data_IF_521587609355
#
_entry.id   IF_521587609355
#
_cell.length_a   1.000
_cell.length_b   1.000
_cell.length_c   1.000
_cell.angle_alpha   90.00
_cell.angle_beta   90.00
_cell.angle_gamma   90.00
#
_symmetry.space_group_name_H-M   'P 1'
#
loop_
_entity.id
_entity.type
_entity.pdbx_description
1 polymer ?
#
# COMPACT_ATOMS: atom_id res chain seq x y z
N UNK A 1 -16.19 -9.04 -0.67
CA UNK A 1 -16.81 -8.95 0.71
C UNK A 1 -18.29 -7.81 0.65
N UNK A 2 -19.15 -8.26 1.35
CA UNK A 2 -19.91 -6.95 2.31
C UNK A 2 -20.42 -7.65 3.31
N UNK A 3 -20.77 -6.66 4.33
CA UNK A 3 -21.74 -7.20 5.83
C UNK A 3 -20.49 -7.48 6.80
N UNK A 4 -20.97 -8.07 7.54
CA UNK A 4 -20.40 -9.22 8.60
C UNK A 4 -18.63 -9.08 8.11
N UNK A 5 -18.55 -10.28 7.40
CA UNK A 5 -17.15 -10.37 6.70
C UNK A 5 -16.34 -9.12 6.36
N UNK A 6 -16.82 -8.39 5.75
CA UNK A 6 -16.22 -7.27 5.25
C UNK A 6 -15.58 -5.86 6.60
N UNK A 7 -16.79 -6.27 7.70
CA UNK A 7 -16.20 -5.80 8.51
C UNK A 7 -15.24 -6.55 9.56
N UNK A 8 -15.46 -7.83 9.79
CA UNK A 8 -14.18 -8.33 10.16
C UNK A 8 -12.92 -7.88 9.56
N UNK A 9 -12.68 -8.66 8.20
CA UNK A 9 -11.29 -8.00 8.17
C UNK A 9 -11.15 -6.70 7.49
N UNK A 10 -11.78 -5.64 7.56
CA UNK A 10 -11.40 -4.14 7.66
C UNK A 10 -10.94 -3.79 9.24
N UNK A 11 -11.78 -4.79 10.43
CA UNK A 11 -11.14 -4.57 11.92
C UNK A 11 -10.13 -4.67 12.01
N UNK A 12 -9.55 -6.26 11.06
CA UNK A 12 -8.13 -6.83 11.34
C UNK A 12 -7.08 -5.78 10.92
N UNK A 13 -7.59 -5.08 9.31
CA UNK A 13 -6.39 -4.44 8.60
C UNK A 13 -6.31 -3.39 9.74
N UNK A 14 -7.17 -2.71 10.06
CA UNK A 14 -7.00 -1.73 11.12
C UNK A 14 -5.86 -1.75 12.43
N UNK A 15 -6.43 -2.86 13.04
CA UNK A 15 -5.44 -3.33 14.28
C UNK A 15 -4.15 -3.52 14.26
N UNK A 16 -3.53 -3.79 12.47
CA UNK A 16 -2.13 -4.01 12.13
C UNK A 16 -1.92 -2.73 11.53
N UNK A 17 -2.63 -1.26 11.13
CA UNK A 17 -2.55 0.09 10.50
C UNK A 17 -2.27 0.94 12.22
N UNK A 18 -2.52 0.31 12.92
CA UNK A 18 -2.94 1.61 14.42
C UNK A 18 -1.23 2.58 14.46
N UNK A 19 -1.47 3.33 15.21
CA UNK A 19 -0.37 4.34 15.22
C UNK A 19 0.93 3.69 16.41
N UNK A 20 0.49 2.52 17.48
CA UNK A 20 1.12 1.94 18.19
C UNK A 20 2.18 0.94 17.43
N UNK A 21 1.09 -0.23 16.44
CA UNK A 21 2.37 -0.64 15.72
C UNK A 21 3.23 -0.50 14.81
N UNK A 22 2.61 0.61 14.08
CA UNK A 22 3.10 1.41 13.39
C UNK A 22 4.57 2.09 13.91
N UNK A 23 4.55 2.91 14.97
CA UNK A 23 5.66 2.95 15.81
C UNK A 23 6.72 2.62 16.21
N UNK A 24 5.92 1.28 17.13
CA UNK A 24 6.91 -0.25 17.73
C UNK A 24 7.51 -1.04 16.71
N UNK A 25 7.32 -1.22 15.89
CA UNK A 25 7.60 -2.12 14.51
C UNK A 25 7.62 -1.95 13.07
N UNK A 26 6.76 -1.39 12.74
CA UNK A 26 6.45 -0.96 11.59
C UNK A 26 7.73 -0.26 10.60
N UNK A 27 7.62 1.02 11.54
CA UNK A 27 9.03 2.23 11.29
C UNK A 27 10.44 1.61 10.96
N UNK A 28 10.81 0.51 11.93
CA UNK A 28 12.07 -0.31 11.84
C UNK A 28 12.29 -1.15 10.74
N UNK A 29 11.15 -1.48 10.47
CA UNK A 29 11.08 -2.77 9.19
C UNK A 29 10.94 -1.81 8.09
N UNK A 30 10.53 -0.45 7.80
CA UNK A 30 10.54 0.35 6.59
C UNK A 30 12.21 0.67 6.33
N UNK A 31 12.74 1.12 7.80
CA UNK A 31 14.15 1.87 7.26
C UNK A 31 15.30 1.08 7.29
N UNK A 32 14.98 0.05 7.79
CA UNK A 32 16.21 -1.17 7.20
C UNK A 32 15.60 -1.99 5.98
N UNK A 33 14.40 -2.34 5.34
CA UNK A 33 14.37 -2.43 4.33
C UNK A 33 14.78 -1.18 2.86
N UNK A 34 14.26 -0.41 3.57
CA UNK A 34 14.81 0.69 2.61
C UNK A 34 16.26 0.82 2.29
N UNK A 35 17.05 0.85 3.46
CA UNK A 35 18.49 1.14 3.66
C UNK A 35 19.09 -0.27 2.74
N UNK A 36 18.72 -1.28 3.51
CA UNK A 36 19.14 -2.43 2.72
C UNK A 36 19.06 -2.82 1.17
N UNK A 37 17.81 -1.92 0.55
CA UNK A 37 17.69 -1.56 -1.10
C UNK A 37 18.40 -0.63 -1.36
N UNK A 38 18.70 0.44 -0.82
CA UNK A 38 19.60 1.40 -1.26
C UNK A 38 20.96 1.34 -1.56
N UNK A 39 21.87 0.24 -0.45
CA UNK A 39 22.71 0.29 -0.10
C UNK A 39 23.17 -0.74 -1.64
N UNK A 40 22.18 -1.37 -1.80
CA UNK A 40 22.68 -1.95 -3.20
C UNK A 40 22.62 -1.64 -4.50
N UNK A 41 22.00 -0.42 -4.83
CA UNK A 41 21.95 0.50 -5.64
C UNK A 41 23.64 0.91 -6.47
N UNK A 42 23.56 0.39 -7.65
CA UNK A 42 24.80 0.52 -8.27
C UNK A 42 24.63 1.54 -9.96
N UNK A 43 24.81 2.49 -9.92
CA UNK A 43 25.01 3.09 -11.41
C UNK A 43 23.42 3.42 -11.61
N UNK A 44 22.99 3.14 -12.71
CA UNK A 44 21.81 3.50 -12.90
C UNK A 44 20.78 2.23 -13.19
N UNK A 45 19.38 3.09 -12.25
CA UNK A 45 18.37 1.92 -11.78
C UNK A 45 17.07 2.16 -12.20
N UNK A 46 16.37 0.88 -12.22
CA UNK A 46 14.58 1.07 -12.97
C UNK A 46 14.14 1.23 -11.43
N UNK A 47 13.74 2.78 -11.08
CA UNK A 47 13.32 3.28 -9.77
C UNK A 47 12.10 2.17 -9.57
N UNK A 48 11.05 1.88 -10.77
CA UNK A 48 9.74 1.29 -10.09
C UNK A 48 9.72 0.22 -9.92
N UNK A 49 11.11 -0.52 -10.32
CA UNK A 49 11.17 -2.09 -9.94
C UNK A 49 11.89 -2.20 -8.38
N UNK A 50 12.82 -1.14 -8.40
CA UNK A 50 13.48 -1.33 -6.85
C UNK A 50 12.33 -0.22 -5.86
N UNK A 51 11.67 0.18 -6.13
CA UNK A 51 10.45 0.79 -5.00
C UNK A 51 9.65 -0.52 -4.96
N UNK A 52 9.19 -1.17 -6.18
CA UNK A 52 8.07 -2.47 -6.38
C UNK A 52 8.62 -3.36 -5.02
N UNK A 53 9.89 -3.47 -5.38
CA UNK A 53 10.96 -4.77 -4.13
C UNK A 53 10.27 -4.63 -2.84
N UNK A 54 11.60 -2.88 -3.11
CA UNK A 54 10.91 -2.62 -1.40
C UNK A 54 9.48 -3.05 -0.75
N UNK A 55 8.27 -2.36 -1.48
CA UNK A 55 7.03 -2.13 -0.83
C UNK A 55 6.71 -4.05 -0.47
N UNK A 56 6.49 -4.83 -1.66
CA UNK A 56 6.54 -6.16 -1.69
C UNK A 56 7.15 -6.99 -0.74
N UNK A 57 8.54 -6.43 -0.37
CA UNK A 57 9.14 -7.43 0.91
C UNK A 57 8.81 -6.73 2.42
N UNK A 58 8.34 -5.53 2.07
CA UNK A 58 7.87 -5.13 3.42
C UNK A 58 6.76 -5.47 3.68
N UNK A 59 5.62 -5.53 2.53
CA UNK A 59 4.33 -6.05 3.14
C UNK A 59 4.60 -7.95 2.94
N UNK A 60 5.60 -8.36 2.91
CA UNK A 60 5.53 -9.91 3.16
C UNK A 60 5.68 -9.85 4.58
N UNK A 61 7.01 -9.12 4.91
CA UNK A 61 7.26 -8.88 6.19
C UNK A 61 6.23 -8.50 7.57
N UNK A 62 5.92 -7.98 7.24
CA UNK A 62 4.21 -7.72 8.06
C UNK A 62 3.12 -8.56 7.87
N UNK A 63 3.09 -8.97 6.65
CA UNK A 63 1.61 -10.17 6.67
C UNK A 63 1.85 -11.57 7.11
N UNK A 64 3.65 -11.99 7.17
CA UNK A 64 4.10 -13.03 7.09
C UNK A 64 4.93 -13.62 7.59
N UNK A 65 5.93 -12.47 8.02
CA UNK A 65 6.94 -12.86 9.14
C UNK A 65 8.40 -13.07 8.20
N UNK A 66 8.33 -12.91 6.82
CA UNK A 66 9.19 -13.55 5.84
C UNK A 66 10.33 -12.63 5.24
N UNK A 67 11.17 -12.78 5.46
CA UNK A 67 12.68 -11.62 4.96
C UNK A 67 12.99 -12.27 3.59
N UNK A 68 13.58 -10.80 3.18
CA UNK A 68 14.11 -11.03 1.56
C UNK A 68 14.61 -12.33 1.15
N UNK A 69 14.60 -13.14 0.20
CA UNK A 69 15.23 -14.37 -0.30
C UNK A 69 15.14 -15.26 -1.49
N UNK A 70 15.68 -15.53 -1.99
CA UNK A 70 14.87 -16.00 -3.55
C UNK A 70 13.53 -16.35 -3.81
N UNK A 71 12.66 -17.07 -2.37
CA UNK A 71 11.76 -17.61 -2.33
C UNK A 71 10.65 -16.22 -2.49
N UNK A 72 10.51 -15.15 -1.74
CA UNK A 72 10.12 -14.41 -2.05
C UNK A 72 10.32 -13.27 -3.20
N UNK A 73 11.35 -12.93 -3.71
CA UNK A 73 11.50 -13.16 -5.16
C UNK A 73 10.82 -13.11 -6.11
N UNK A 74 10.85 -15.11 -6.15
CA UNK A 74 10.20 -15.61 -7.34
C UNK A 74 8.66 -15.34 -7.37
N UNK A 75 8.30 -15.61 -5.48
CA UNK A 75 6.62 -15.21 -5.79
C UNK A 75 6.49 -13.43 -5.83
N UNK A 76 7.11 -12.41 -5.61
CA UNK A 76 6.61 -10.86 -6.32
C UNK A 76 7.05 -11.48 -7.69
N UNK A 77 7.53 -11.86 -8.88
CA UNK A 77 7.48 -11.82 -9.76
C UNK A 77 6.12 -12.66 -10.64
N UNK A 78 5.48 -13.92 -9.76
CA UNK A 78 3.97 -14.29 -9.99
C UNK A 78 3.11 -13.50 -9.48
N UNK A 79 3.35 -12.72 -8.46
CA UNK A 79 2.26 -11.30 -8.58
C UNK A 79 2.31 -10.03 -9.33
N UNK A 80 3.29 -10.09 -10.11
CA UNK A 80 3.49 -8.91 -11.25
C UNK A 80 2.68 -9.43 -11.92
N UNK A 81 2.38 -10.83 -13.01
CA UNK A 81 1.50 -11.68 -13.86
C UNK A 81 -0.18 -10.99 -13.08
N UNK A 82 -0.33 -11.30 -11.91
CA UNK A 82 -1.49 -11.21 -11.34
C UNK A 82 -1.83 -9.81 -11.72
N UNK A 83 -1.24 -8.78 -11.13
CA UNK A 83 -1.27 -7.13 -11.58
C UNK A 83 -1.60 -6.82 -12.94
N UNK A 84 -0.90 -7.24 -13.65
CA UNK A 84 -1.12 -7.20 -15.01
C UNK A 84 -2.43 -7.53 -15.74
N UNK A 85 -2.28 -8.82 -15.37
CA UNK A 85 -4.09 -9.46 -15.40
C UNK A 85 -5.33 -8.35 -15.26
N UNK A 86 -5.19 -7.75 -13.97
CA UNK A 86 -6.23 -6.79 -13.15
C UNK A 86 -6.72 -6.07 -14.02
N UNK A 87 -5.68 -5.45 -14.69
CA UNK A 87 -6.31 -4.13 -15.99
C UNK A 87 -6.53 -4.68 -17.44
N UNK A 88 -6.53 -5.68 -17.52
CA UNK A 88 -7.13 -6.10 -18.75
C UNK A 88 -8.27 -7.15 -19.13
N UNK A 89 -8.76 -6.78 -20.42
CA UNK A 89 -9.49 -7.45 -20.74
C UNK A 89 -9.90 -8.83 -19.99
N UNK A 90 -10.82 -9.41 -19.62
CA UNK A 90 -11.28 -10.46 -18.74
C UNK A 90 -11.65 -11.54 -19.52
N UNK A 91 -11.02 -11.85 -20.68
CA UNK A 91 -11.32 -12.91 -21.67
C UNK A 91 -10.43 -13.63 -22.17
N UNK A 92 -9.89 -14.89 -21.14
CA UNK A 92 -9.24 -15.70 -21.26
C UNK A 92 -8.61 -15.93 -22.72
N UNK A 93 -9.99 -16.41 -23.30
CA UNK A 93 -10.08 -16.93 -24.94
C UNK A 93 -9.04 -15.78 -26.05
N UNK A 94 -9.08 -14.94 -26.06
CA UNK A 94 -8.84 -13.48 -26.10
C UNK A 94 -7.43 -12.86 -25.49
N UNK A 95 -7.28 -12.83 -24.30
CA UNK A 95 -5.78 -12.47 -23.82
C UNK A 95 -5.22 -13.61 -22.80
N UNK A 96 -4.65 -13.45 -23.85
CA UNK A 96 -2.81 -14.20 -23.33
C UNK A 96 -2.37 -13.89 -21.82
N UNK A 97 -2.46 -12.04 -21.34
CA UNK A 97 -1.77 -11.91 -20.66
C UNK A 97 -3.22 -12.22 -19.39
N UNK A 98 -5.00 -11.83 -19.82
CA UNK A 98 -5.69 -12.77 -18.48
C UNK A 98 -5.31 -14.30 -18.34
N UNK A 99 -4.90 -14.98 -19.24
CA UNK A 99 -4.35 -16.08 -19.04
C UNK A 99 -3.20 -16.48 -18.11
N UNK A 100 -2.63 -15.70 -18.37
CA UNK A 100 -1.28 -15.99 -17.68
C UNK A 100 -1.13 -15.95 -15.77
N UNK A 101 -1.76 -14.06 -15.79
CA UNK A 101 -2.26 -13.76 -14.45
C UNK A 101 -3.09 -15.08 -13.95
N UNK A 102 -4.54 -15.75 -14.35
CA UNK A 102 -5.26 -16.92 -13.86
C UNK A 102 -4.05 -17.89 -13.59
N UNK A 103 -3.15 -18.32 -14.11
CA UNK A 103 -1.70 -19.14 -13.94
C UNK A 103 -1.37 -18.74 -12.73
N UNK A 104 -0.93 -17.37 -12.74
CA UNK A 104 0.16 -17.07 -11.35
C UNK A 104 -0.88 -16.96 -10.73
N UNK A 105 -1.75 -16.29 -10.88
CA UNK A 105 -2.82 -16.25 -9.46
C UNK A 105 -2.80 -17.74 -8.25
N UNK A 106 -3.06 -18.87 -9.53
CA UNK A 106 -2.77 -20.33 -9.13
C UNK A 106 -1.75 -20.82 -8.17
N UNK A 107 -0.85 -20.52 -8.88
CA UNK A 107 0.60 -20.11 -8.39
C UNK A 107 1.10 -19.63 -7.29
N UNK A 108 0.63 -18.57 -6.94
CA UNK A 108 0.61 -17.69 -5.95
C UNK A 108 -0.19 -18.02 -4.66
N UNK A 109 -1.28 -18.76 -4.67
CA UNK A 109 -2.64 -19.46 -3.87
C UNK A 109 -1.90 -20.30 -3.64
N UNK A 110 -1.55 -21.48 -4.54
CA UNK A 110 -0.68 -22.57 -3.93
C UNK A 110 0.47 -22.82 -2.71
N UNK A 111 1.53 -21.05 -3.00
CA UNK A 111 2.80 -20.84 -2.27
C UNK A 111 2.45 -20.24 -1.06
N UNK A 112 0.61 -20.02 -1.12
CA UNK A 112 0.70 -18.90 0.37
C UNK A 112 0.02 -19.89 1.20
N UNK A 113 -0.96 -21.02 0.54
CA UNK A 113 -1.33 -22.06 1.62
C UNK A 113 -0.64 -23.11 2.08
N UNK A 114 0.85 -23.10 1.53
CA UNK A 114 1.87 -23.94 2.12
C UNK A 114 2.64 -22.80 3.24
N UNK A 115 2.42 -21.46 2.77
CA UNK A 115 2.68 -20.91 4.26
C UNK A 115 1.90 -21.07 5.61
N UNK A 116 0.91 -20.73 5.19
CA UNK A 116 -0.77 -21.06 6.22
C UNK A 116 -0.67 -22.18 6.88
N UNK A 117 -0.36 -23.00 6.04
CA UNK A 117 -0.27 -24.48 6.83
C UNK A 117 0.99 -24.89 7.28
N UNK A 118 2.21 -24.58 7.01
CA UNK A 118 3.48 -24.47 8.30
C UNK A 118 2.86 -23.58 9.26
N UNK A 119 2.45 -22.64 8.60
CA UNK A 119 2.28 -21.85 10.62
C UNK A 119 1.12 -22.22 11.21
N UNK A 120 -0.02 -22.79 10.83
CA UNK A 120 -0.37 -23.71 11.90
C UNK A 120 0.01 -24.68 12.66
N UNK A 121 1.02 -25.49 12.06
CA UNK A 121 1.74 -26.29 12.80
C UNK A 121 2.68 -25.72 13.78
N UNK A 122 3.30 -24.94 13.76
CA UNK A 122 4.35 -23.74 14.33
C UNK A 122 3.36 -23.50 15.16
N UNK A 123 2.07 -22.90 15.13
CA UNK A 123 1.29 -22.35 16.01
C UNK A 123 1.08 -23.33 16.85
N UNK A 124 0.56 -24.56 16.62
CA UNK A 124 0.63 -25.66 17.40
C UNK A 124 1.32 -26.77 18.06
N UNK A 125 2.88 -25.89 17.62
CA UNK A 125 4.08 -26.42 18.42
C UNK A 125 4.13 -24.94 19.85
N UNK A 126 3.59 -24.16 19.58
CA UNK A 126 3.92 -23.10 20.74
C UNK A 126 4.37 -21.80 19.86
N UNK A 127 4.96 -21.41 18.68
CA UNK A 127 5.89 -20.81 18.35
C UNK A 127 4.69 -19.93 17.54
N UNK A 128 4.83 -18.87 18.61
CA UNK A 128 4.48 -16.91 18.43
C UNK A 128 4.82 -16.26 17.22
N UNK A 129 4.14 -15.72 16.41
CA UNK A 129 4.79 -14.89 15.66
C UNK A 129 3.68 -13.46 15.59
N UNK A 130 4.24 -12.21 15.89
CA UNK A 130 4.00 -10.80 15.64
C UNK A 130 3.35 -10.38 14.11
N UNK A 131 2.65 -11.11 13.31
CA UNK A 131 2.12 -10.62 11.96
C UNK A 131 0.76 -10.40 12.00
N UNK A 132 0.35 -10.49 10.58
CA UNK A 132 -0.93 -10.45 10.33
C UNK A 132 -1.67 -11.75 10.49
N UNK A 133 -1.18 -12.65 9.59
CA UNK A 133 -1.14 -14.14 9.87
C UNK A 133 -1.54 -14.79 11.02
N UNK A 134 -0.61 -14.38 12.23
CA UNK A 134 -0.94 -14.64 13.42
C UNK A 134 -2.11 -14.45 14.09
N UNK A 135 -2.53 -13.20 13.69
CA UNK A 135 -3.96 -12.49 14.21
C UNK A 135 -5.04 -12.94 13.63
N UNK A 136 -4.88 -13.11 12.49
CA UNK A 136 -6.08 -13.65 11.75
C UNK A 136 -6.24 -14.97 12.31
N UNK A 137 -5.06 -16.30 13.18
CA UNK A 137 -5.87 -17.13 13.53
C UNK A 137 -6.31 -16.47 15.11
N UNK A 138 -5.72 -15.84 15.61
CA UNK A 138 -6.10 -15.27 17.47
C UNK A 138 -7.69 -14.60 17.14
N UNK A 139 -7.97 -14.09 15.83
CA UNK A 139 -9.40 -13.29 15.78
C UNK A 139 -10.49 -14.54 15.98
N UNK A 140 -10.48 -15.70 15.94
CA UNK A 140 -11.16 -16.72 16.24
C UNK A 140 -12.02 -17.45 17.56
N UNK A 141 -11.76 -15.81 18.55
CA UNK A 141 -12.71 -15.92 19.25
C UNK A 141 -13.63 -15.02 19.33
N UNK A 142 -14.98 -16.14 19.41
CA UNK A 142 -16.22 -16.04 19.18
C UNK A 142 -17.50 -16.26 18.01
N UNK A 143 -16.83 -16.16 16.95
CA UNK A 143 -17.21 -16.63 15.72
C UNK A 143 -16.56 -17.87 14.80
N UNK A 144 -17.38 -18.02 13.72
CA UNK A 144 -16.60 -19.28 13.06
C UNK A 144 -15.26 -18.82 12.47
N UNK A 145 -14.45 -20.04 12.78
CA UNK A 145 -12.88 -19.80 11.69
C UNK A 145 -12.63 -19.16 10.52
N UNK A 146 -12.05 -18.66 10.24
CA UNK A 146 -11.50 -18.37 8.96
C UNK A 146 -10.81 -19.35 8.52
N UNK A 147 -11.45 -19.88 7.06
CA UNK A 147 -10.86 -20.94 6.67
C UNK A 147 -9.63 -20.87 5.75
N UNK A 148 -9.20 -22.00 5.36
CA UNK A 148 -8.14 -21.25 4.94
C UNK A 148 -7.40 -20.77 3.60
N UNK A 149 -9.00 -21.26 2.74
CA UNK A 149 -9.23 -20.17 1.75
C UNK A 149 -9.31 -19.09 1.28
N UNK A 150 -9.68 -18.26 3.05
CA UNK A 150 -10.36 -17.11 3.07
C UNK A 150 -9.44 -16.35 3.60
N UNK A 151 -8.00 -17.13 4.15
CA UNK A 151 -7.16 -16.41 4.72
C UNK A 151 -6.20 -16.10 3.95
N UNK A 152 -6.02 -16.98 2.46
CA UNK A 152 -4.77 -16.98 1.84
C UNK A 152 -5.69 -15.74 0.47
N UNK A 153 -6.98 -15.95 0.16
CA UNK A 153 -7.49 -14.78 -0.90
C UNK A 153 -7.23 -13.36 -0.22
N UNK A 154 -7.31 -13.55 1.46
CA UNK A 154 -7.00 -12.30 1.93
C UNK A 154 -5.72 -11.52 1.90
N UNK A 155 -4.81 -12.42 2.46
CA UNK A 155 -3.19 -12.31 1.98
C UNK A 155 -2.94 -11.97 0.45
N UNK A 156 -3.27 -12.83 -0.11
CA UNK A 156 -3.30 -11.84 -1.58
C UNK A 156 -3.85 -10.83 -2.31
N UNK A 157 -4.77 -10.60 -1.50
CA UNK A 157 -5.89 -8.78 -1.85
C UNK A 157 -4.90 -8.06 -0.93
N UNK A 158 -4.33 -8.25 0.12
CA UNK A 158 -2.96 -7.30 0.88
C UNK A 158 -2.11 -6.93 0.24
N UNK A 159 -1.57 -8.23 0.05
CA UNK A 159 -0.17 -8.27 -1.05
C UNK A 159 -0.14 -7.29 -2.44
N UNK A 160 -1.67 -7.60 -3.10
CA UNK A 160 -1.66 -6.65 -4.14
C UNK A 160 -1.99 -4.68 -3.79
N UNK A 161 -2.53 -4.76 -2.58
CA UNK A 161 -2.92 -3.27 -2.20
C UNK A 161 -1.58 -2.36 -1.81
N UNK A 162 -0.73 -3.38 -1.18
CA UNK A 162 0.65 -3.03 -0.34
C UNK A 162 1.56 -2.18 -1.26
N UNK A 163 1.99 -3.18 -2.32
CA UNK A 163 2.60 -3.71 -3.09
C UNK A 163 2.50 -2.51 -4.45
N UNK A 164 1.70 -2.26 -5.19
CA UNK A 164 1.57 -1.49 -5.77
C UNK A 164 0.92 0.21 -6.19
N UNK A 165 0.31 0.32 -5.05
CA UNK A 165 -0.01 1.85 -5.20
C UNK A 165 0.94 2.13 -4.53
N UNK A 166 1.59 2.12 -3.32
CA UNK A 166 2.94 2.57 -2.58
C UNK A 166 3.94 2.71 -3.40
N UNK A 167 4.53 1.61 -4.39
CA UNK A 167 5.81 1.36 -5.14
C UNK A 167 5.61 2.78 -6.37
N UNK A 168 4.21 2.65 -6.60
CA UNK A 168 3.98 3.60 -7.81
C UNK A 168 3.75 5.11 -7.19
N UNK A 169 3.68 5.69 -5.76
CA UNK A 169 3.71 6.49 -4.83
C UNK A 169 5.08 7.10 -4.75
N UNK A 170 6.04 6.17 -4.56
CA UNK A 170 7.17 6.75 -4.19
C UNK A 170 7.84 6.95 -5.50
N UNK A 171 7.56 5.90 -6.72
CA UNK A 171 8.47 6.33 -7.79
C UNK A 171 7.92 7.84 -8.47
N UNK A 172 6.89 8.15 -8.46
CA UNK A 172 6.22 9.43 -8.95
C UNK A 172 6.48 10.77 -7.61
N UNK A 173 6.91 10.33 -6.91
CA UNK A 173 7.28 11.05 -5.47
C UNK A 173 8.75 11.55 -5.80
N UNK A 174 9.84 10.76 -6.73
CA UNK A 174 10.89 11.42 -6.86
C UNK A 174 10.95 11.96 -8.57
N UNK A 175 10.12 11.12 -9.14
CA UNK A 175 9.91 12.05 -10.48
C UNK A 175 9.25 13.49 -10.29
N UNK A 176 8.62 13.75 -9.41
CA UNK A 176 8.05 15.35 -9.39
C UNK A 176 8.98 16.10 -8.44
N UNK A 177 9.80 15.42 -7.57
CA UNK A 177 10.76 16.16 -7.22
C UNK A 177 12.26 16.47 -7.88
N UNK A 178 11.97 15.51 -8.83
CA UNK A 178 13.51 15.90 -10.00
C UNK A 178 12.99 17.16 -11.00
N UNK A 179 11.60 17.37 -11.35
CA UNK A 179 11.02 18.12 -12.09
C UNK A 179 10.53 19.44 -11.25
N UNK A 180 11.15 19.26 -9.75
CA UNK A 180 10.69 20.63 -8.83
C UNK A 180 11.60 20.83 -8.04
N UNK A 181 13.36 21.75 -8.26
CA UNK A 181 14.17 21.36 -8.20
C UNK A 181 14.23 22.33 -6.22
N UNK A 182 13.35 23.34 -6.50
CA UNK A 182 13.16 23.81 -4.74
C UNK A 182 12.20 23.63 -4.16
N UNK A 183 11.45 22.12 -4.46
CA UNK A 183 11.06 21.19 -3.61
C UNK A 183 11.98 20.52 -3.18
N UNK A 184 12.74 19.50 -3.75
CA UNK A 184 14.15 18.96 -3.53
C UNK A 184 14.77 19.69 -2.46
N UNK A 185 14.87 20.70 -2.60
CA UNK A 185 16.21 21.45 -2.01
C UNK A 185 15.41 21.40 -0.50
N UNK A 186 14.43 21.86 -0.37
CA UNK A 186 13.67 22.37 0.88
C UNK A 186 13.73 20.97 1.77
N UNK A 187 13.13 19.92 0.97
CA UNK A 187 13.00 18.39 1.79
C UNK A 187 14.51 18.02 1.89
N UNK A 188 15.71 18.27 1.39
CA UNK A 188 17.26 17.79 2.06
C UNK A 188 17.52 18.69 2.79
N UNK A 189 17.25 20.03 3.07
CA UNK A 189 17.44 20.89 4.19
C UNK A 189 16.53 20.11 5.27
N UNK A 190 15.54 19.94 5.42
CA UNK A 190 14.24 18.95 6.33
C UNK A 190 15.57 17.52 7.00
N UNK A 191 15.66 17.10 6.14
CA UNK A 191 16.48 16.09 6.54
C UNK A 191 17.71 15.82 6.57
N UNK A 192 18.12 16.63 6.38
CA UNK A 192 19.68 17.25 6.46
C UNK A 192 19.68 17.73 8.08
N UNK A 193 18.77 18.80 8.49
CA UNK A 193 18.48 18.70 10.17
C UNK A 193 18.22 17.73 10.95
N UNK A 194 17.63 16.81 10.93
CA UNK A 194 17.12 15.83 10.74
C UNK A 194 18.42 14.42 11.31
N UNK A 195 19.10 14.63 10.61
CA UNK A 195 20.37 13.91 10.40
C UNK A 195 21.27 14.27 11.17
N UNK A 196 21.63 15.88 11.14
CA UNK A 196 22.71 16.86 12.09
C UNK A 196 22.03 16.11 13.43
N UNK A 197 21.33 15.84 13.81
CA UNK A 197 20.88 16.00 15.65
C UNK A 197 21.09 14.14 15.99
N UNK A 198 21.31 13.33 15.00
CA UNK A 198 21.56 11.98 15.59
C UNK A 198 22.46 11.19 14.87
N UNK A 199 23.22 11.75 13.74
CA UNK A 199 24.83 11.07 13.15
C UNK A 199 24.10 10.05 12.32
N UNK A 200 25.02 9.82 10.95
CA UNK A 200 25.09 9.04 10.07
C UNK A 200 24.41 8.17 9.53
N UNK A 201 24.26 7.17 10.88
CA UNK A 201 24.22 5.64 11.06
C UNK A 201 22.82 5.50 11.85
N UNK A 202 22.43 6.27 12.80
CA UNK A 202 21.11 5.74 13.29
C UNK A 202 19.81 5.53 12.98
N UNK A 203 19.18 4.73 13.04
CA UNK A 203 17.61 3.96 12.62
C UNK A 203 17.15 5.48 12.90
N UNK A 204 15.76 5.71 12.20
CA UNK A 204 14.83 6.47 12.68
C UNK A 204 13.98 6.35 13.29
N UNK A 205 13.42 7.28 14.12
CA UNK A 205 12.80 7.04 15.51
C UNK A 205 12.02 7.57 15.18
N UNK A 206 10.73 7.75 15.40
CA UNK A 206 9.33 8.08 15.76
C UNK A 206 9.05 9.46 15.96
N UNK A 207 9.67 10.49 16.50
CA UNK A 207 9.87 11.85 16.05
C UNK A 207 10.75 11.80 15.46
N UNK A 208 11.45 11.25 14.52
CA UNK A 208 12.06 12.46 13.85
C UNK A 208 11.00 12.12 12.45
N UNK A 209 10.22 10.96 12.02
CA UNK A 209 9.03 10.91 11.10
C UNK A 209 8.31 12.09 11.54
N UNK A 210 7.71 12.31 13.02
CA UNK A 210 7.15 13.78 12.77
C UNK A 210 7.77 14.96 12.92
N UNK A 211 9.28 15.02 13.13
CA UNK A 211 9.83 15.82 12.48
C UNK A 211 10.12 16.15 10.82
N UNK A 212 8.91 15.59 10.26
CA UNK A 212 8.93 15.72 8.68
C UNK A 212 8.10 16.36 8.11
N UNK A 213 7.37 17.74 8.32
CA UNK A 213 6.45 18.51 7.70
C UNK A 213 6.63 18.96 6.69
N UNK A 214 7.19 19.24 5.86
CA UNK A 214 7.35 19.16 4.79
C UNK A 214 7.14 18.37 3.46
N UNK A 215 7.70 17.19 4.01
CA UNK A 215 7.54 15.72 3.25
C UNK A 215 6.19 15.36 3.92
N UNK A 216 5.25 15.66 4.60
CA UNK A 216 4.01 15.69 4.22
C UNK A 216 3.29 16.29 3.41
N UNK A 217 3.75 17.34 3.17
CA UNK A 217 2.89 18.09 1.96
C UNK A 217 3.65 17.83 0.84
N UNK A 218 4.61 17.13 0.45
CA UNK A 218 5.46 16.02 -0.81
C UNK A 218 4.60 15.09 -1.14
N UNK A 219 4.25 14.20 0.30
CA UNK A 219 3.32 13.01 0.11
C UNK A 219 1.87 13.03 -0.03
N UNK A 220 1.29 14.31 0.51
CA UNK A 220 -0.01 14.97 0.02
C UNK A 220 -0.01 15.24 -1.33
N UNK A 221 0.68 16.17 -1.84
CA UNK A 221 0.76 16.91 -3.09
C UNK A 221 0.95 15.57 -4.79
N UNK A 222 1.85 14.46 -4.39
CA UNK A 222 2.59 12.89 -4.31
C UNK A 222 0.95 12.50 -5.03
N UNK A 223 0.43 12.33 -3.93
CA UNK A 223 -1.53 11.23 -3.81
C UNK A 223 -2.14 12.17 -4.62
N UNK A 224 -2.49 13.98 -4.55
CA UNK A 224 -3.08 14.69 -5.42
C UNK A 224 -3.08 14.27 -6.96
N UNK A 225 -1.69 14.37 -7.08
CA UNK A 225 -1.52 14.91 -8.20
C UNK A 225 -1.43 12.85 -9.14
N UNK A 226 -0.84 12.10 -8.30
CA UNK A 226 -0.61 10.52 -9.12
C UNK A 226 -2.28 9.95 -9.33
N UNK A 227 -3.27 9.98 -8.44
CA UNK A 227 -4.41 9.46 -8.64
C UNK A 227 -4.37 8.19 -9.03
N UNK A 228 -3.50 7.51 -8.46
CA UNK A 228 -2.99 5.92 -8.75
C UNK A 228 -4.68 5.50 -8.86
N UNK A 229 -5.37 5.52 -7.47
CA UNK A 229 -6.74 5.23 -7.79
C UNK A 229 -7.39 5.61 -8.09
N UNK A 230 -7.94 6.17 -9.43
CA UNK A 230 -8.79 7.11 -10.12
C UNK A 230 -10.42 7.47 -9.05
N UNK A 231 -10.63 6.48 -8.87
CA UNK A 231 -12.50 6.19 -8.15
C UNK A 231 -12.23 5.12 -7.96
N UNK A 232 -13.70 4.90 -7.11
CA UNK A 232 -14.30 3.92 -7.02
C UNK A 232 -15.43 3.43 -7.42
N UNK A 233 -16.12 2.05 -7.65
CA UNK A 233 -17.30 1.76 -8.22
C UNK A 233 -18.01 1.41 -6.76
N UNK A 234 -19.62 1.86 -7.18
CA UNK A 234 -20.42 1.69 -5.94
C UNK A 234 -21.60 1.41 -6.71
N UNK A 235 -22.87 0.49 -6.39
CA UNK A 235 -24.25 0.28 -6.58
C UNK A 235 -24.90 0.93 -5.56
N UNK A 236 -26.11 1.80 -6.47
CA UNK A 236 -27.26 1.78 -5.45
C UNK A 236 -27.94 0.86 -4.70
N UNK A 237 -28.21 1.14 -3.61
CA UNK A 237 -28.92 -0.24 -2.88
C UNK A 237 -30.61 0.20 -2.77
N UNK A 238 -31.02 1.61 -2.87
CA UNK A 238 -32.13 2.34 -2.74
C UNK A 238 -32.17 3.28 -4.08
N UNK A 239 -32.97 3.96 -4.15
CA UNK A 239 -33.16 5.32 -4.92
C UNK A 239 -32.13 6.27 -3.97
N UNK A 240 -31.87 7.30 -4.68
CA UNK A 240 -30.80 7.92 -3.99
C UNK A 240 -31.23 9.30 -4.96
N UNK A 241 -31.35 10.28 -4.29
CA UNK A 241 -31.74 12.01 -4.60
C UNK A 241 -30.46 12.63 -4.76
N UNK A 242 -29.64 13.13 -5.17
CA UNK A 242 -28.47 14.00 -5.63
C UNK A 242 -28.57 15.34 -6.47
N UNK A 243 -28.96 16.43 -5.39
CA UNK A 243 -29.46 17.86 -5.99
C UNK A 243 -30.57 17.31 -7.25
N UNK A 244 -30.75 17.54 -8.79
CA UNK A 244 -32.03 17.74 -9.06
C UNK A 244 -32.17 16.04 -9.77
N UNK A 245 -30.71 15.39 -9.15
CA UNK A 245 -30.97 13.86 -10.09
C UNK A 245 -31.10 12.84 -9.10
N UNK A 246 -32.03 12.27 -9.73
CA UNK A 246 -32.16 10.70 -9.36
C UNK A 246 -31.31 9.71 -9.85
N UNK A 247 -30.30 8.81 -8.84
CA UNK A 247 -29.96 7.65 -8.73
C UNK A 247 -30.78 6.38 -8.73
N UNK A 248 -30.79 5.93 -9.75
CA UNK A 248 -32.20 4.76 -9.47
C UNK A 248 -31.47 2.99 -8.47
N UNK A 249 -32.01 2.79 -7.71
CA UNK A 249 -31.98 1.28 -7.19
C UNK A 249 -31.36 0.52 -8.38
N UNK A 250 -30.22 0.44 -8.23
CA UNK A 250 -29.27 -0.93 -8.69
C UNK A 250 -28.06 -0.54 -9.93
N UNK A 251 -28.49 0.81 -9.84
CA UNK A 251 -27.65 1.60 -10.93
C UNK A 251 -26.28 1.32 -10.39
N UNK A 252 -25.19 1.11 -11.17
CA UNK A 252 -23.80 1.23 -10.53
C UNK A 252 -23.47 2.76 -11.00
N UNK A 253 -22.43 3.21 -10.02
CA UNK A 253 -22.04 4.72 -9.66
C UNK A 253 -20.67 4.74 -9.64
N UNK A 254 -19.70 5.15 -10.62
CA UNK A 254 -18.02 5.51 -9.97
C UNK A 254 -18.21 7.07 -9.74
N UNK A 255 -17.42 6.98 -8.24
CA UNK A 255 -16.97 8.07 -7.90
C UNK A 255 -15.41 8.54 -8.39
N UNK A 256 -15.18 9.33 -9.10
CA UNK A 256 -14.23 9.91 -9.43
C UNK A 256 -13.55 10.60 -8.49
N UNK A 257 -12.27 10.00 -7.98
CA UNK A 257 -11.64 11.11 -7.08
C UNK A 257 -10.82 11.96 -7.64
N UNK A 258 -9.93 11.31 -8.82
CA UNK A 258 -9.23 12.07 -9.35
C UNK A 258 -10.04 13.50 -10.09
N UNK A 259 -11.51 13.66 -10.36
CA UNK A 259 -12.31 15.33 -10.61
C UNK A 259 -12.09 15.39 -9.57
N UNK A 260 -12.31 15.39 -8.48
CA UNK A 260 -12.03 16.22 -7.53
C UNK A 260 -10.37 17.02 -6.89
N UNK A 261 -9.54 16.29 -7.42
CA UNK A 261 -8.24 16.59 -7.37
C UNK A 261 -7.81 17.50 -8.54
N UNK A 262 -8.16 17.27 -9.34
CA UNK A 262 -7.87 17.74 -10.44
C UNK A 262 -8.86 18.86 -11.05
N UNK A 263 -9.18 19.35 -10.13
CA UNK A 263 -10.04 20.40 -10.16
C UNK A 263 -9.85 22.01 -9.97
N UNK A 264 -9.93 22.68 -10.75
CA UNK A 264 -8.90 24.46 -10.51
C UNK A 264 -10.04 25.04 -9.74
N UNK A 265 -11.25 25.01 -9.17
CA UNK A 265 -11.96 25.75 -8.42
C UNK A 265 -11.72 24.90 -6.73
N UNK A 266 -11.19 23.79 -6.94
CA UNK A 266 -10.74 23.57 -5.04
C UNK A 266 -9.39 23.65 -5.15
N UNK A 267 -8.83 23.47 -6.16
CA UNK A 267 -6.83 23.81 -6.37
C UNK A 267 -6.49 24.53 -7.95
N UNK A 268 -5.89 25.61 -7.18
CA UNK A 268 -5.22 27.18 -8.19
C UNK A 268 -3.99 26.31 -8.81
N UNK A 269 -3.73 26.03 -9.98
CA UNK A 269 -3.10 25.64 -10.76
C UNK A 269 -3.16 23.80 -10.76
N UNK A 270 -4.12 23.47 -10.75
CA UNK A 270 -4.49 21.84 -10.14
C UNK A 270 -3.53 21.02 -10.51
N UNK A 271 -3.19 21.15 -11.88
CA UNK A 271 -2.00 20.07 -12.74
C UNK A 271 -0.65 20.35 -12.49
N UNK A 272 -0.04 21.30 -11.69
CA UNK A 272 1.17 22.12 -11.23
C UNK A 272 1.64 20.99 -9.69
N UNK A 273 2.52 20.23 -10.07
CA UNK A 273 3.02 19.86 -8.27
C UNK A 273 3.50 21.17 -7.69
N UNK A 274 2.87 21.37 -6.76
CA UNK A 274 2.63 22.05 -5.93
C UNK A 274 2.83 21.87 -4.13
N UNK A 275 4.03 21.18 -3.63
CA UNK A 275 3.29 20.77 -2.50
C UNK A 275 2.75 22.14 -0.89
N UNK A 276 3.92 23.14 -1.45
CA UNK A 276 3.64 24.77 -0.54
C UNK A 276 1.95 24.73 -0.46
N UNK A 277 1.18 24.38 -1.19
CA UNK A 277 0.06 24.47 -1.02
C UNK A 277 -0.92 24.00 0.00
N UNK A 278 0.09 22.92 0.98
CA UNK A 278 -0.49 22.19 2.06
C UNK A 278 0.25 22.49 3.32
N UNK A 279 1.23 23.67 3.01
CA UNK A 279 1.43 24.34 4.67
C UNK A 279 0.92 25.32 4.99
N UNK A 280 0.25 25.69 4.20
CA UNK A 280 -1.31 26.34 5.28
C UNK A 280 -2.70 25.89 5.65
N UNK A 281 -2.15 24.26 5.30
CA UNK A 281 -3.84 24.41 5.56
C UNK A 281 -3.50 23.37 7.21
N UNK A 282 -1.82 23.01 7.22
CA UNK A 282 -2.26 22.22 8.41
C UNK A 282 -2.29 23.65 9.99
N UNK A 283 -2.84 24.76 9.97
CA UNK A 283 -3.10 25.30 10.64
C UNK A 283 -4.81 25.49 11.36
N UNK A 284 -5.52 24.94 10.44
CA UNK A 284 -6.90 24.47 11.12
C UNK A 284 -7.37 23.39 10.78
N UNK A 285 -6.70 22.12 11.69
CA UNK A 285 -6.85 20.76 11.96
C UNK A 285 -5.81 20.44 13.20
N UNK A 286 -6.18 21.19 14.10
CA UNK A 286 -5.90 20.38 15.61
C UNK A 286 -7.03 20.73 16.38
#
# INVERSE_FOLDING_TARGET
MRGGLHRRMHSLTMSFANSTIIKDHLLADIDRLVRLNLDSWNGRILLMDEAKKITFELTLKQLLSIEPCEWSENLRKEYMLVIEGFFCIPLPFFSLTYRRAIQARKRVTEALHLVVRERRIEREKGVKKNDMLAALFDSDGDEENFYDDEIVDFLVSLLVAGYDTTSTTMTLAVKYLTDTPSALAQLKEEHDAIRAKKGASVALEWDDYKSMPFTQCVVNETLRLSNIISGVFRRAITDVKIKDYTIPKGAKVFTSLRAVHLDQDNFEDARVFNPWRWQVSNSLSI
#
